data_IF_580601442118
#
_entry.id   IF_580601442118
#
_cell.length_a   1.000
_cell.length_b   1.000
_cell.length_c   1.000
_cell.angle_alpha   90.00
_cell.angle_beta   90.00
_cell.angle_gamma   90.00
#
_symmetry.space_group_name_H-M   'P 1'
#
loop_
_entity.id
_entity.type
_entity.pdbx_description
1 polymer ?
#
# COMPACT_ATOMS: atom_id res chain seq x y z
N UNK A 1 5.57 1.81 6.26
CA UNK A 1 6.68 1.39 6.52
C UNK A 1 7.39 2.84 6.43
N UNK A 2 8.16 2.82 7.54
CA UNK A 2 9.26 3.95 7.34
C UNK A 2 10.66 3.23 7.76
N UNK A 3 11.38 4.52 8.25
CA UNK A 3 12.68 3.78 8.95
C UNK A 3 12.67 3.47 9.93
N UNK A 4 11.94 3.24 10.54
CA UNK A 4 11.61 2.67 12.11
C UNK A 4 11.44 1.33 11.48
N UNK A 5 9.88 1.00 10.87
CA UNK A 5 9.08 -0.13 10.75
C UNK A 5 7.98 -0.20 10.37
N UNK A 6 6.70 -1.24 11.19
CA UNK A 6 5.54 -1.30 11.30
C UNK A 6 5.05 -0.78 12.41
N UNK A 7 4.86 0.10 13.12
CA UNK A 7 4.25 0.60 14.78
C UNK A 7 2.63 -0.39 14.60
N UNK A 8 3.08 -1.14 15.80
CA UNK A 8 1.47 -2.16 16.46
C UNK A 8 0.62 -1.21 17.04
N UNK A 9 1.02 -0.14 17.01
CA UNK A 9 -0.11 0.82 18.38
C UNK A 9 -1.32 1.34 17.94
N UNK A 10 -1.57 1.72 16.64
CA UNK A 10 -2.70 1.62 15.83
C UNK A 10 -4.01 0.59 15.66
N UNK A 11 -3.03 -0.65 15.94
CA UNK A 11 -4.05 -1.87 15.43
C UNK A 11 -4.55 -1.84 17.87
N UNK A 12 -3.87 -2.06 18.45
CA UNK A 12 -4.44 -2.00 19.91
C UNK A 12 -5.91 -1.84 19.80
N UNK A 13 -6.95 -2.66 20.56
CA UNK A 13 -8.58 -2.47 20.27
C UNK A 13 -9.11 -2.83 19.08
N UNK A 14 -8.16 -2.85 17.91
CA UNK A 14 -8.91 -3.24 16.50
C UNK A 14 -9.17 -4.42 16.30
N UNK A 15 -7.70 -5.19 16.58
CA UNK A 15 -7.14 -6.59 16.30
C UNK A 15 -7.57 -7.18 17.74
N UNK A 16 -7.61 -8.42 17.64
CA UNK A 16 -7.87 -9.68 18.81
C UNK A 16 -6.26 -10.18 18.88
N UNK A 17 -6.00 -10.78 20.03
CA UNK A 17 -4.54 -11.03 20.43
C UNK A 17 -4.33 -11.80 19.51
N UNK A 18 -5.47 -13.11 18.81
CA UNK A 18 -4.66 -14.00 18.34
C UNK A 18 -4.65 -13.32 16.83
N UNK A 19 -5.26 -12.40 16.07
CA UNK A 19 -5.07 -11.72 14.99
C UNK A 19 -3.76 -11.27 14.69
N UNK A 20 -2.84 -10.57 16.33
CA UNK A 20 -1.81 -9.76 16.28
C UNK A 20 -0.60 -10.91 16.26
N UNK A 21 -1.01 -12.03 17.22
CA UNK A 21 -0.10 -13.14 17.00
C UNK A 21 0.06 -13.73 15.66
N UNK A 22 -0.81 -13.84 14.87
CA UNK A 22 -0.88 -14.53 13.35
C UNK A 22 0.65 -13.37 12.47
N UNK A 23 -0.37 -12.26 12.54
CA UNK A 23 0.51 -10.78 11.93
C UNK A 23 1.58 -10.97 11.89
N UNK A 24 2.19 -11.24 13.26
CA UNK A 24 3.68 -11.01 13.76
C UNK A 24 4.49 -12.40 13.23
N UNK A 25 4.07 -13.74 13.50
CA UNK A 25 4.41 -15.11 12.76
C UNK A 25 4.57 -14.86 11.55
N UNK A 26 3.76 -14.40 10.75
CA UNK A 26 4.03 -14.28 9.23
C UNK A 26 4.84 -13.16 8.68
N UNK A 27 4.72 -12.50 9.86
CA UNK A 27 6.23 -11.16 9.53
C UNK A 27 8.00 -11.55 9.81
N UNK A 28 7.39 -12.48 10.68
CA UNK A 28 8.38 -13.19 11.12
C UNK A 28 9.37 -14.52 9.82
N UNK A 29 8.30 -14.88 9.53
CA UNK A 29 8.07 -15.81 8.44
C UNK A 29 8.71 -15.25 7.11
N UNK A 30 8.49 -13.97 6.89
CA UNK A 30 8.79 -13.18 5.66
C UNK A 30 10.07 -12.40 6.16
N UNK A 31 10.82 -12.85 7.02
CA UNK A 31 12.27 -12.49 7.35
C UNK A 31 11.98 -11.43 8.47
N UNK A 32 10.86 -10.46 8.69
CA UNK A 32 11.14 -9.51 9.59
C UNK A 32 11.88 -9.72 11.00
N UNK A 33 11.64 -9.02 11.96
CA UNK A 33 11.76 -9.00 13.36
C UNK A 33 10.78 -8.53 14.21
N UNK A 34 10.54 -8.81 15.44
CA UNK A 34 9.76 -7.86 16.51
C UNK A 34 10.31 -7.13 17.32
N UNK A 35 10.36 -6.20 17.64
CA UNK A 35 10.99 -5.05 18.40
C UNK A 35 9.81 -5.44 20.04
N UNK A 36 10.18 -5.43 21.21
CA UNK A 36 9.89 -5.83 21.89
C UNK A 36 9.57 -4.39 22.80
N UNK A 37 8.63 -4.20 23.66
CA UNK A 37 8.42 -3.58 24.33
C UNK A 37 7.95 -3.39 25.91
N UNK A 38 8.90 -3.84 26.99
CA UNK A 38 8.86 -3.78 28.61
C UNK A 38 8.34 -2.45 29.28
N UNK A 39 7.08 -2.18 30.19
CA UNK A 39 7.05 -0.97 30.67
C UNK A 39 7.47 -1.71 32.20
N UNK A 40 7.98 -1.07 33.43
CA UNK A 40 8.18 -1.74 34.67
C UNK A 40 6.62 -2.42 35.54
N UNK A 41 7.00 -3.16 35.85
CA UNK A 41 5.52 -4.61 36.38
C UNK A 41 4.72 -4.59 35.31
N UNK A 42 4.91 -4.68 33.54
CA UNK A 42 4.23 -5.55 33.30
C UNK A 42 4.75 -6.10 31.97
N UNK A 43 3.64 -7.37 31.34
CA UNK A 43 4.44 -8.29 30.48
C UNK A 43 4.99 -7.18 29.32
N UNK A 44 6.10 -8.12 28.46
CA UNK A 44 6.84 -7.40 27.33
C UNK A 44 5.56 -7.99 26.47
N UNK A 45 5.69 -6.51 25.58
CA UNK A 45 3.97 -6.36 24.03
C UNK A 45 5.19 -5.58 22.90
N UNK A 46 4.79 -6.42 21.51
CA UNK A 46 5.22 -6.17 20.71
C UNK A 46 4.83 -4.45 20.30
N UNK A 47 5.66 -4.05 19.94
CA UNK A 47 4.98 -2.58 19.38
C UNK A 47 5.75 -1.94 17.91
N UNK A 48 6.47 -3.05 17.60
CA UNK A 48 7.29 -2.80 16.33
C UNK A 48 7.45 -3.80 15.35
N UNK A 49 7.12 -4.26 14.21
CA UNK A 49 7.73 -5.03 13.35
C UNK A 49 8.35 -4.51 12.31
N UNK A 50 9.73 -4.70 12.30
CA UNK A 50 10.79 -4.41 11.40
C UNK A 50 11.27 -5.47 10.40
N UNK A 51 10.78 -4.86 9.41
CA UNK A 51 10.57 -5.20 8.17
C UNK A 51 10.67 -4.39 6.92
N UNK A 52 11.22 -4.63 5.67
CA UNK A 52 10.93 -3.68 4.64
C UNK A 52 9.50 -4.02 3.90
N UNK A 53 8.96 -2.84 3.83
CA UNK A 53 7.01 -2.79 3.37
C UNK A 53 7.39 -3.88 2.28
N UNK A 54 8.16 -3.96 1.17
CA UNK A 54 8.06 -4.95 -0.06
C UNK A 54 8.70 -6.10 0.24
N UNK A 55 8.93 -6.78 1.81
CA UNK A 55 8.82 -7.97 1.66
C UNK A 55 7.47 -8.58 2.85
N UNK A 56 7.04 -7.63 3.64
CA UNK A 56 5.97 -7.57 4.17
C UNK A 56 4.44 -7.65 3.74
N UNK A 57 4.27 -6.91 2.26
CA UNK A 57 3.32 -7.36 1.39
C UNK A 57 3.51 -9.12 0.29
N UNK A 58 4.68 -9.49 0.47
CA UNK A 58 4.88 -10.46 -0.57
C UNK A 58 3.94 -11.69 -0.26
N UNK A 59 3.21 -11.59 0.42
CA UNK A 59 2.04 -12.78 1.10
C UNK A 59 1.46 -12.36 1.71
N UNK A 60 0.53 -13.37 1.93
CA UNK A 60 -0.77 -13.56 3.37
C UNK A 60 -0.03 -14.43 4.51
N UNK A 61 -1.12 -14.66 5.35
CA UNK A 61 -0.78 -15.39 6.53
C UNK A 61 -1.19 -17.34 5.90
N UNK A 62 -1.15 -16.86 4.55
CA UNK A 62 -1.20 -18.48 4.09
C UNK A 62 0.05 -18.30 3.77
N UNK A 63 1.34 -17.32 3.81
CA UNK A 63 2.82 -17.75 2.94
C UNK A 63 2.55 -16.75 1.96
N UNK A 64 4.31 -16.50 1.01
CA UNK A 64 4.18 -16.12 0.18
C UNK A 64 3.58 -16.76 -1.31
N UNK A 65 3.24 -15.67 -2.26
CA UNK A 65 2.38 -15.71 -3.06
C UNK A 65 3.21 -15.05 -4.32
N UNK A 66 2.21 -14.97 -5.51
CA UNK A 66 2.59 -14.21 -6.86
C UNK A 66 2.23 -12.76 -6.70
N UNK A 67 1.33 -12.48 -6.05
CA UNK A 67 0.68 -11.24 -5.68
C UNK A 67 1.48 -10.07 -5.47
N UNK A 68 2.37 -10.57 -4.76
CA UNK A 68 3.47 -9.44 -3.73
C UNK A 68 3.71 -8.27 -4.20
N UNK A 69 4.11 -8.08 -5.61
CA UNK A 69 3.95 -6.34 -6.37
C UNK A 69 2.81 -5.91 -6.32
N UNK A 70 1.83 -6.45 -6.89
CA UNK A 70 0.25 -5.56 -6.85
C UNK A 70 -0.26 -5.50 -5.64
N UNK A 71 -0.06 -6.24 -4.70
CA UNK A 71 -0.55 -6.00 -3.15
C UNK A 71 0.40 -4.76 -2.35
N UNK A 72 1.61 -4.80 -3.05
CA UNK A 72 2.85 -3.72 -2.94
C UNK A 72 1.90 -2.05 -3.45
N UNK A 73 1.33 -2.24 -4.68
CA UNK A 73 1.36 -1.08 -5.54
C UNK A 73 -0.42 -0.49 -4.94
N UNK A 74 -1.00 -1.83 -4.78
CA UNK A 74 -2.29 -1.46 -3.99
C UNK A 74 -1.85 -0.31 -2.61
N UNK A 75 -1.25 -0.88 -1.88
CA UNK A 75 -1.37 -0.12 -0.73
C UNK A 75 -0.57 0.82 -0.92
N UNK A 76 0.04 1.10 -1.74
CA UNK A 76 1.01 2.64 -2.01
C UNK A 76 -0.38 3.44 -2.61
N UNK A 77 -1.34 2.83 -3.68
CA UNK A 77 -1.75 3.89 -4.19
C UNK A 77 -3.23 3.84 -3.56
N UNK A 78 -3.69 2.98 -2.40
CA UNK A 78 -4.89 3.39 -1.21
C UNK A 78 -4.36 5.09 -0.85
N UNK A 79 -2.60 4.90 0.07
CA UNK A 79 -2.29 5.82 0.37
C UNK A 79 -2.16 6.99 -0.46
N UNK A 80 -1.69 7.10 -1.55
CA UNK A 80 -2.17 8.36 -2.30
C UNK A 80 -3.40 8.58 -2.98
N UNK A 81 -4.10 7.60 -2.80
CA UNK A 81 -5.85 8.05 -2.96
C UNK A 81 -6.31 9.10 -1.51
N UNK A 82 -6.08 8.44 -0.47
CA UNK A 82 -6.38 9.05 1.04
C UNK A 82 -6.37 10.74 1.39
N UNK A 83 -7.01 11.33 1.73
CA UNK A 83 -6.68 12.91 2.17
C UNK A 83 -5.68 13.03 3.03
N UNK A 84 -5.04 14.13 3.26
CA UNK A 84 -3.96 14.64 3.85
C UNK A 84 -2.52 14.74 2.08
N UNK A 85 -1.06 14.59 2.81
CA UNK A 85 -0.11 14.90 2.10
C UNK A 85 0.75 13.62 2.49
N UNK A 86 0.45 12.63 1.63
CA UNK A 86 1.57 11.47 1.28
C UNK A 86 2.78 11.30 1.30
N UNK A 87 3.74 10.73 2.22
CA UNK A 87 5.05 10.40 2.62
C UNK A 87 5.70 9.06 2.45
N UNK A 88 6.57 9.01 1.18
CA UNK A 88 7.37 7.60 0.78
C UNK A 88 8.19 7.72 1.56
N UNK A 89 8.80 6.44 2.01
CA UNK A 89 10.13 6.09 2.56
C UNK A 89 10.74 5.63 1.48
N UNK A 90 12.06 6.22 1.07
CA UNK A 90 12.90 5.81 -0.15
C UNK A 90 12.89 4.40 -0.35
N UNK A 91 13.27 3.59 0.56
CA UNK A 91 13.36 2.44 0.18
C UNK A 91 11.74 1.86 -0.15
N UNK A 92 10.53 2.15 -0.06
CA UNK A 92 9.38 1.67 -0.42
C UNK A 92 9.51 2.52 -1.60
N UNK A 93 9.97 3.64 -2.15
CA UNK A 93 10.09 3.80 -3.51
C UNK A 93 10.91 3.13 -4.28
N UNK A 94 11.93 2.78 -3.73
CA UNK A 94 12.78 1.92 -4.64
C UNK A 94 12.66 0.32 -4.01
N UNK A 95 11.43 0.12 -3.68
CA UNK A 95 11.48 -1.34 -3.32
C UNK A 95 12.19 -1.61 -3.08
N UNK A 96 13.04 -1.07 -2.06
CA UNK A 96 14.23 -2.47 -1.79
C UNK A 96 13.30 -3.11 -0.27
N UNK A 97 14.64 -4.00 -0.53
CA UNK A 97 13.81 -5.74 0.43
C UNK A 97 14.70 -5.86 1.25
N UNK A 98 14.71 -6.59 2.57
CA UNK A 98 15.06 -7.21 3.70
C UNK A 98 16.96 -7.13 3.79
N UNK A 99 17.50 -6.09 4.26
CA UNK A 99 18.79 -6.09 3.93
C UNK A 99 19.14 -6.80 5.23
N UNK A 100 18.94 -8.37 5.33
CA UNK A 100 19.80 -9.33 6.13
C UNK A 100 21.13 -9.55 7.03
N UNK A 101 21.87 -8.98 5.52
CA UNK A 101 23.91 -9.04 5.86
C UNK A 101 23.50 -7.75 7.35
N UNK A 102 22.76 -6.47 6.96
CA UNK A 102 23.12 -5.29 7.73
C UNK A 102 22.58 -5.91 8.67
N UNK A 103 21.35 -6.34 8.67
CA UNK A 103 20.27 -6.35 10.43
C UNK A 103 21.66 -7.74 11.06
N UNK A 104 22.53 -8.64 10.42
CA UNK A 104 23.25 -9.58 11.14
C UNK A 104 24.48 -8.92 11.77
N UNK A 105 25.27 -7.97 10.80
CA UNK A 105 26.38 -6.91 11.33
C UNK A 105 26.01 -6.33 12.52
N UNK A 106 24.97 -5.38 12.12
CA UNK A 106 24.43 -4.61 13.34
C UNK A 106 23.80 -4.95 14.69
N UNK A 107 23.08 -6.17 14.38
CA UNK A 107 22.17 -6.84 15.63
C UNK A 107 21.23 -5.42 16.01
N UNK A 108 20.83 -4.45 15.07
CA UNK A 108 19.86 -3.59 15.45
C UNK A 108 18.78 -3.94 14.53
N UNK A 109 17.27 -4.45 15.30
CA UNK A 109 16.79 -4.83 14.61
C UNK A 109 15.93 -3.73 12.94
N UNK A 110 16.22 -2.67 13.39
CA UNK A 110 15.82 -1.70 12.28
C UNK A 110 16.44 -1.46 11.01
N UNK A 111 17.70 -2.03 11.51
CA UNK A 111 18.99 -2.14 10.01
C UNK A 111 18.36 -2.76 8.77
N UNK A 112 17.56 -3.92 9.47
CA UNK A 112 17.22 -4.70 8.05
C UNK A 112 16.16 -3.92 7.28
N UNK A 113 15.85 -2.92 7.40
CA UNK A 113 15.16 -1.64 6.75
C UNK A 113 15.42 -0.21 6.14
N UNK A 114 17.28 -0.74 6.43
CA UNK A 114 17.86 0.62 6.40
C UNK A 114 19.11 0.43 5.02
N UNK A 115 18.35 -0.29 4.12
CA UNK A 115 19.50 -0.71 3.17
C UNK A 115 20.60 0.67 2.63
N UNK A 116 22.08 0.55 2.61
CA UNK A 116 22.85 1.41 2.03
C UNK A 116 22.77 0.86 0.57
N UNK A 117 22.37 1.68 -0.19
CA UNK A 117 22.55 1.28 -1.70
C UNK A 117 23.83 2.02 -2.09
N UNK A 118 25.04 0.91 -3.13
CA UNK A 118 25.85 1.75 -3.90
C UNK A 118 25.36 2.39 -5.14
N UNK A 119 25.57 3.61 -5.58
CA UNK A 119 25.13 4.36 -6.60
C UNK A 119 25.08 3.73 -7.59
N UNK A 120 26.09 3.14 -8.26
CA UNK A 120 26.02 2.34 -9.58
C UNK A 120 25.26 0.90 -9.64
N UNK A 121 25.13 0.27 -8.42
CA UNK A 121 24.17 -0.80 -8.45
C UNK A 121 22.73 -0.54 -8.40
N UNK A 122 22.83 0.48 -7.59
CA UNK A 122 20.97 1.23 -7.46
C UNK A 122 20.31 1.64 -9.00
N UNK A 123 21.33 2.21 -9.41
CA UNK A 123 21.45 2.67 -10.95
C UNK A 123 21.10 1.87 -12.21
N UNK A 124 22.00 0.92 -11.86
CA UNK A 124 21.73 -0.40 -12.99
C UNK A 124 20.72 -1.23 -12.54
N UNK A 125 19.74 -1.33 -11.18
CA UNK A 125 18.71 -2.02 -10.87
C UNK A 125 17.68 -1.33 -11.35
N UNK A 126 17.48 0.28 -11.33
CA UNK A 126 16.57 1.35 -11.48
C UNK A 126 16.25 1.06 -13.85
N UNK A 127 17.86 0.71 -14.03
CA UNK A 127 17.70 0.69 -15.82
C UNK A 127 16.85 0.05 -16.47
N UNK A 128 17.37 -1.51 -15.61
CA UNK A 128 17.02 -3.13 -15.64
C UNK A 128 15.19 -3.25 -15.52
N UNK A 129 14.79 -3.10 -16.70
CA UNK A 129 13.24 -3.28 -17.32
C UNK A 129 12.87 -4.57 -16.56
N UNK A 130 13.54 -5.72 -16.51
CA UNK A 130 13.31 -6.79 -16.10
C UNK A 130 13.62 -6.90 -14.18
N UNK A 131 14.19 -5.80 -13.64
CA UNK A 131 14.07 -5.47 -12.32
C UNK A 131 12.82 -5.07 -11.50
N UNK A 132 12.92 -6.21 -10.63
CA UNK A 132 11.54 -5.71 -9.55
C UNK A 132 11.63 -4.16 -9.01
N UNK A 133 12.96 -3.87 -9.30
CA UNK A 133 13.31 -2.16 -8.40
C UNK A 133 12.26 -1.44 -9.87
N UNK A 134 13.28 -1.49 -11.14
CA UNK A 134 12.44 -0.59 -12.01
C UNK A 134 10.62 -1.01 -12.02
N UNK A 135 10.03 -2.30 -11.86
CA UNK A 135 8.95 -1.96 -11.93
C UNK A 135 8.52 -0.94 -10.69
N UNK A 136 8.28 -1.17 -9.53
CA UNK A 136 8.33 -0.84 -8.74
C UNK A 136 8.36 0.84 -8.45
N UNK A 137 9.48 1.26 -8.90
CA UNK A 137 9.59 2.86 -9.25
C UNK A 137 8.99 3.20 -10.25
N UNK A 138 8.76 2.93 -11.65
CA UNK A 138 8.13 3.23 -12.55
C UNK A 138 6.58 3.57 -12.39
N UNK A 139 5.83 2.36 -11.35
CA UNK A 139 4.65 2.18 -10.91
C UNK A 139 4.46 3.19 -10.42
N UNK A 140 5.09 3.55 -9.50
CA UNK A 140 5.03 4.59 -8.07
C UNK A 140 5.19 5.85 -8.74
N UNK A 141 5.99 6.54 -9.67
CA UNK A 141 6.11 7.55 -10.22
C UNK A 141 4.60 7.64 -10.95
N UNK A 142 4.20 6.61 -11.98
CA UNK A 142 3.59 7.14 -12.36
C UNK A 142 1.71 7.70 -11.41
N UNK A 143 1.82 6.94 -10.90
CA UNK A 143 0.54 7.20 -9.56
C UNK A 143 0.56 8.35 -8.82
N UNK A 144 2.02 8.69 -8.58
CA UNK A 144 2.29 9.78 -8.18
C UNK A 144 1.60 11.04 -8.78
N UNK A 145 2.58 10.77 -10.15
CA UNK A 145 1.83 11.90 -11.41
C UNK A 145 0.55 11.56 -12.05
N UNK A 146 -0.02 10.76 -11.49
CA UNK A 146 -1.82 10.71 -11.66
C UNK A 146 -2.16 11.59 -10.17
N UNK A 147 -2.06 11.06 -9.44
CA UNK A 147 -2.15 12.43 -8.68
C UNK A 147 -2.07 13.39 -8.19
N UNK A 148 -0.88 13.95 -8.80
CA UNK A 148 -0.54 15.50 -8.80
C UNK A 148 -1.06 16.31 -9.55
N UNK A 149 -2.07 15.56 -11.18
CA UNK A 149 -2.21 15.91 -11.71
C UNK A 149 -4.12 16.24 -11.39
N UNK A 150 -4.54 15.71 -10.48
CA UNK A 150 -5.70 15.91 -10.11
C UNK A 150 -6.24 16.48 -8.71
N UNK A 151 -6.99 17.69 -8.80
CA UNK A 151 -7.62 18.77 -8.14
C UNK A 151 -8.55 18.15 -6.76
N UNK A 152 -8.93 17.08 -7.01
CA UNK A 152 -9.72 16.07 -5.87
C UNK A 152 -8.59 15.37 -4.99
N UNK A 153 -7.27 15.07 -5.64
CA UNK A 153 -6.26 15.20 -4.12
C UNK A 153 -5.76 15.88 -3.88
N UNK A 154 -6.45 17.03 -3.87
CA UNK A 154 -5.72 18.19 -2.92
C UNK A 154 -5.76 17.56 -1.48
N UNK A 155 -4.64 18.15 -0.64
CA UNK A 155 -5.00 17.54 0.93
C UNK A 155 -6.30 17.57 1.70
N UNK A 156 -6.65 18.78 1.89
CA UNK A 156 -7.80 19.43 1.82
C UNK A 156 -8.94 18.95 1.31
N UNK A 157 -9.53 18.57 0.01
CA UNK A 157 -10.14 18.13 -0.52
C UNK A 157 -11.00 16.98 0.31
N UNK A 158 -12.47 16.82 -0.14
CA UNK A 158 -13.75 15.88 1.17
C UNK A 158 -13.23 14.57 0.63
N UNK A 159 -13.37 14.04 1.51
CA UNK A 159 -13.07 12.19 1.74
C UNK A 159 -14.80 11.90 1.85
N UNK A 160 -14.85 11.14 0.83
CA UNK A 160 -16.26 10.09 2.02
C UNK A 160 -16.01 8.83 1.71
N UNK A 161 -16.14 7.75 2.72
CA UNK A 161 -16.09 6.41 2.95
C UNK A 161 -17.02 5.75 1.84
N UNK A 162 -16.87 4.96 1.54
CA UNK A 162 -18.02 3.97 0.75
C UNK A 162 -17.88 2.43 1.37
N UNK A 163 -19.31 2.02 1.03
CA UNK A 163 -19.33 0.52 1.63
C UNK A 163 -19.15 -0.73 0.85
N UNK A 164 -18.47 -1.04 0.07
CA UNK A 164 -18.30 -1.85 -1.02
C UNK A 164 -18.12 -2.97 -0.85
N UNK A 165 -18.35 -3.68 0.40
CA UNK A 165 -18.37 -5.09 0.90
C UNK A 165 -16.73 -5.40 1.80
N UNK A 166 -16.53 -6.30 2.21
CA UNK A 166 -15.35 -6.85 2.78
C UNK A 166 -13.86 -6.69 1.93
N UNK A 167 -14.37 -7.51 0.25
CA UNK A 167 -13.32 -7.42 -0.39
C UNK A 167 -12.83 -5.84 -1.43
N UNK A 168 -13.45 -4.94 -1.27
CA UNK A 168 -13.44 -3.75 -1.75
C UNK A 168 -12.99 -2.69 -0.29
N UNK A 169 -12.00 -2.34 -0.64
CA UNK A 169 -11.63 -0.39 0.17
C UNK A 169 -11.90 0.11 -1.16
N UNK A 170 -13.44 1.64 -0.68
CA UNK A 170 -13.10 2.36 -1.41
C UNK A 170 -13.48 3.61 -1.02
N UNK A 171 -13.24 5.22 -1.30
CA UNK A 171 -13.60 6.00 -1.13
C UNK A 171 -14.04 7.06 -1.95
N UNK A 172 -14.60 8.02 -2.01
CA UNK A 172 -14.75 9.25 -3.13
C UNK A 172 -14.06 10.18 -2.20
N UNK A 173 -12.94 10.90 -3.52
CA UNK A 173 -12.57 12.67 -3.45
C UNK A 173 -13.34 13.52 -4.03
N UNK A 174 -13.45 14.57 -3.78
CA UNK A 174 -14.16 15.99 -4.43
C UNK A 174 -13.71 16.92 -3.75
N UNK A 175 -12.71 17.01 -5.20
CA UNK A 175 -11.95 18.66 -5.42
C UNK A 175 -13.00 20.03 -4.87
N UNK A 176 -12.03 20.94 -4.28
CA UNK A 176 -12.70 22.06 -3.23
C UNK A 176 -13.53 23.06 -3.90
N UNK A 177 -13.83 22.79 -4.95
CA UNK A 177 -14.10 23.54 -6.13
C UNK A 177 -15.57 22.77 -6.44
N UNK A 178 -15.56 21.42 -6.15
CA UNK A 178 -16.48 20.32 -6.90
C UNK A 178 -16.57 19.73 -8.43
N UNK A 179 -15.72 20.28 -8.80
CA UNK A 179 -15.85 19.90 -10.44
C UNK A 179 -15.25 18.82 -10.58
N UNK A 180 -14.03 18.20 -9.84
CA UNK A 180 -13.82 17.37 -10.14
C UNK A 180 -14.45 15.83 -9.13
N UNK A 181 -14.81 14.81 -9.26
CA UNK A 181 -14.91 13.63 -8.44
C UNK A 181 -14.40 12.25 -9.23
N UNK A 182 -13.65 11.89 -8.17
CA UNK A 182 -12.59 10.12 -8.25
C UNK A 182 -13.47 9.69 -7.53
N UNK A 183 -13.60 8.25 -7.68
CA UNK A 183 -13.87 7.12 -6.98
C UNK A 183 -12.84 6.21 -7.00
N UNK A 184 -11.81 6.14 -5.83
CA UNK A 184 -10.86 4.90 -5.83
C UNK A 184 -11.82 3.74 -4.86
N UNK A 185 -10.83 2.70 -5.87
CA UNK A 185 -11.53 1.41 -5.17
C UNK A 185 -10.97 0.86 -5.30
N UNK A 186 -10.28 0.08 -4.30
CA UNK A 186 -9.56 -1.27 -4.64
C UNK A 186 -9.74 -2.63 -4.21
N UNK A 187 -9.51 -3.44 -5.06
CA UNK A 187 -9.26 -4.92 -4.70
C UNK A 187 -8.78 -5.35 -3.69
N UNK A 188 -9.08 -5.64 -2.21
CA UNK A 188 -8.11 -6.16 -1.25
C UNK A 188 -7.81 -7.92 -1.56
N UNK A 189 -8.01 -8.51 -2.29
CA UNK A 189 -7.89 -9.94 -2.75
C UNK A 189 -7.28 -10.61 -3.27
N UNK A 190 -7.05 -11.71 -3.53
CA UNK A 190 -6.38 -12.38 -5.06
C UNK A 190 -7.19 -12.91 -6.15
N UNK A 191 -8.36 -12.66 -6.00
CA UNK A 191 -9.41 -13.04 -7.39
C UNK A 191 -10.30 -11.88 -7.90
N UNK A 192 -10.71 -11.50 -8.94
CA UNK A 192 -11.57 -10.73 -9.44
C UNK A 192 -12.64 -10.60 -8.98
N UNK A 193 -12.82 -9.07 -8.91
CA UNK A 193 -13.87 -8.22 -7.69
C UNK A 193 -14.50 -7.65 -9.23
N UNK A 194 -15.88 -8.08 -9.04
CA UNK A 194 -17.16 -7.16 -9.46
C UNK A 194 -17.73 -6.31 -8.92
N UNK A 195 -17.64 -4.75 -9.05
CA UNK A 195 -17.57 -3.31 -8.91
C UNK A 195 -19.16 -3.14 -9.33
N UNK A 196 -20.60 -3.62 -8.93
CA UNK A 196 -21.48 -2.61 -9.27
C UNK A 196 -21.75 -1.10 -9.14
N UNK A 197 -21.86 -0.88 -10.21
CA UNK A 197 -21.66 1.45 -10.48
C UNK A 197 -22.41 1.67 -9.77
N UNK A 198 -23.59 1.19 -9.56
CA UNK A 198 -24.74 1.24 -9.02
C UNK A 198 -24.48 1.76 -7.42
N UNK A 199 -23.50 1.09 -6.76
CA UNK A 199 -22.58 0.96 -5.70
C UNK A 199 -21.52 2.65 -5.75
N UNK A 200 -21.63 3.28 -6.97
CA UNK A 200 -20.80 4.85 -7.27
C UNK A 200 -22.07 5.63 -7.15
N UNK A 201 -21.44 6.89 -6.77
CA UNK A 201 -22.69 8.01 -6.41
C UNK A 201 -22.39 8.39 -8.22
N UNK A 202 -22.64 8.16 -9.27
CA UNK A 202 -22.19 8.40 -10.55
C UNK A 202 -23.12 9.36 -10.83
N UNK A 203 -22.80 10.36 -11.90
CA UNK A 203 -23.60 11.47 -12.10
C UNK A 203 -23.80 11.19 -13.73
N UNK A 204 -24.51 10.70 -14.21
CA UNK A 204 -25.22 10.24 -15.62
C UNK A 204 -24.58 11.20 -16.70
N UNK A 205 -24.82 12.71 -16.33
CA UNK A 205 -24.11 13.19 -17.68
C UNK A 205 -23.01 13.56 -17.51
N UNK A 206 -21.63 13.03 -16.78
CA UNK A 206 -20.27 13.20 -16.50
C UNK A 206 -19.91 12.03 -17.42
N UNK A 207 -18.82 12.30 -18.25
CA UNK A 207 -17.89 11.37 -18.31
C UNK A 207 -17.08 10.78 -18.09
N UNK A 208 -16.61 9.41 -17.67
CA UNK A 208 -16.06 9.07 -16.90
C UNK A 208 -15.22 8.17 -17.29
N UNK A 209 -13.88 7.87 -16.57
CA UNK A 209 -12.86 7.47 -16.64
C UNK A 209 -12.12 6.84 -16.05
N UNK A 210 -11.31 5.30 -15.82
CA UNK A 210 -10.31 5.03 -15.58
C UNK A 210 -9.32 5.80 -15.33
N UNK A 211 -8.27 6.46 -14.30
CA UNK A 211 -7.48 7.15 -14.42
C UNK A 211 -5.93 6.40 -14.57
N UNK A 212 -5.70 4.84 -14.14
CA UNK A 212 -4.64 4.59 -14.11
C UNK A 212 -4.31 3.43 -15.65
N UNK A 213 -5.32 3.17 -16.07
CA UNK A 213 -5.41 2.94 -17.61
C UNK A 213 -5.72 4.19 -18.67
N UNK A 214 -6.46 5.32 -18.21
CA UNK A 214 -6.67 6.01 -18.99
C UNK A 214 -8.22 5.65 -20.00
N UNK A 215 -8.65 4.33 -19.32
CA UNK A 215 -9.36 3.60 -20.61
C UNK A 215 -11.01 4.67 -20.26
N UNK A 216 -11.77 4.57 -21.66
CA UNK A 216 -13.35 5.63 -20.51
C UNK A 216 -14.37 4.63 -20.25
N UNK A 217 -14.70 4.77 -19.14
CA UNK A 217 -16.05 4.51 -19.09
C UNK A 217 -17.17 4.44 -20.11
N UNK A 218 -17.82 3.37 -20.38
CA UNK A 218 -18.73 2.83 -21.01
C UNK A 218 -20.05 3.47 -20.35
N UNK A 219 -21.16 4.39 -20.95
CA UNK A 219 -21.93 5.03 -20.69
C UNK A 219 -22.83 3.72 -20.12
N UNK A 220 -23.75 3.69 -19.22
CA UNK A 220 -24.32 2.78 -19.06
C UNK A 220 -24.33 1.29 -18.40
N UNK A 221 -22.43 1.44 -18.65
CA UNK A 221 -21.88 -0.03 -18.15
C UNK A 221 -22.36 -0.39 -16.52
N UNK A 222 -22.89 -1.44 -16.17
CA UNK A 222 -23.82 -1.69 -15.01
C UNK A 222 -22.57 -1.93 -14.17
N UNK A 223 -21.48 -2.84 -14.48
CA UNK A 223 -20.77 -2.84 -13.06
C UNK A 223 -18.84 -2.95 -13.86
N UNK A 224 -17.92 -3.07 -13.25
CA UNK A 224 -16.78 -3.14 -13.40
C UNK A 224 -15.75 -4.32 -12.88
N UNK A 225 -15.23 -4.81 -13.97
CA UNK A 225 -14.45 -5.96 -13.13
C UNK A 225 -13.07 -5.48 -12.32
N UNK A 226 -12.79 -5.47 -11.55
CA UNK A 226 -11.16 -5.54 -10.85
C UNK A 226 -10.84 -6.54 -10.86
N UNK A 227 -9.32 -6.41 -11.21
CA UNK A 227 -8.42 -7.41 -10.92
C UNK A 227 -7.65 -7.33 -9.48
N UNK A 228 -7.07 -8.59 -9.36
CA UNK A 228 -6.46 -8.76 -7.87
C UNK A 228 -5.82 -8.03 -7.47
N UNK A 229 -5.62 -6.82 -6.21
CA UNK A 229 -5.11 -6.10 -5.93
C UNK A 229 -5.19 -4.62 -6.68
#
# INVERSE_FOLDING_TARGET
ASHDGIGLRPVEGLLEQAEVDELLATMEQFGGRVSWRQAAGSEAKPYEINIALRDALQGTTRGKDEWGLERFLCAHAIMLGLEGVPAFYIHSLLGTRNDLQRLAHTSHNRSINRHQWELGALSSALDCNASDHHAVFEALKHLIALRKAQPAFHPNATQFTLHLGDELFGFWRQSLDRRQSLFCVHNLTHEEQVLPLSRLNLVVNHRWRELISGAPVEEGLPEWTLAPY
#
